data_IF_855177822564
#
_entry.id   IF_855177822564
#
_cell.length_a   1.000
_cell.length_b   1.000
_cell.length_c   1.000
_cell.angle_alpha   90.00
_cell.angle_beta   90.00
_cell.angle_gamma   90.00
#
_symmetry.space_group_name_H-M   'P 1'
#
loop_
_entity.id
_entity.type
_entity.pdbx_description
1 polymer ?
#
# COMPACT_ATOMS: atom_id res chain seq x y z
N UNK A 1 26.27 0.68 -4.49
CA UNK A 1 25.73 1.67 -4.55
C UNK A 1 24.12 1.31 -3.73
N UNK A 2 24.23 1.41 -2.76
CA UNK A 2 23.46 0.85 -2.13
C UNK A 2 21.80 1.27 -2.80
N UNK A 3 20.86 0.46 -2.97
CA UNK A 3 19.63 0.12 -4.14
C UNK A 3 18.64 0.77 -3.06
N UNK A 4 18.63 1.91 -2.64
CA UNK A 4 17.74 2.18 -1.48
C UNK A 4 16.47 1.55 -2.55
N UNK A 5 16.16 0.79 -2.13
CA UNK A 5 14.21 0.13 -2.58
C UNK A 5 14.01 0.72 -1.22
N UNK A 6 12.47 1.54 -1.38
CA UNK A 6 11.74 2.16 -0.30
C UNK A 6 10.37 1.35 -0.86
N UNK A 7 10.28 0.36 0.58
CA UNK A 7 9.37 -0.53 0.45
C UNK A 7 7.77 0.58 1.04
N UNK A 8 6.65 0.71 0.07
CA UNK A 8 5.48 1.71 0.98
C UNK A 8 4.52 0.77 0.60
N UNK A 9 3.34 0.68 2.15
CA UNK A 9 2.49 -0.24 2.10
C UNK A 9 1.17 1.25 2.68
N UNK A 10 0.17 0.45 1.51
CA UNK A 10 -0.93 1.44 1.76
C UNK A 10 -2.21 0.00 2.41
N UNK A 11 -3.31 0.52 3.05
CA UNK A 11 -4.10 -0.16 3.28
C UNK A 11 -5.33 0.43 2.88
N UNK A 12 -6.19 -0.16 2.48
CA UNK A 12 -7.72 0.26 1.85
C UNK A 12 -9.00 -0.86 1.63
N UNK A 13 -9.91 -0.01 2.01
CA UNK A 13 -11.36 -0.64 1.31
C UNK A 13 -11.71 -0.03 -0.11
N UNK A 14 -12.49 -0.33 -0.81
CA UNK A 14 -12.92 -0.47 -1.80
C UNK A 14 -13.65 1.29 -2.17
N UNK A 15 -14.13 1.72 -1.05
CA UNK A 15 -14.64 2.60 -0.81
C UNK A 15 -13.49 3.92 -0.48
N UNK A 16 -12.41 3.70 -0.07
CA UNK A 16 -11.08 4.51 0.06
C UNK A 16 -10.30 4.64 -1.33
N UNK A 17 -10.83 3.69 -2.07
CA UNK A 17 -9.06 3.60 -3.19
C UNK A 17 -9.56 4.83 -3.83
N UNK A 18 -10.65 5.62 -4.50
CA UNK A 18 -10.66 6.67 -5.07
C UNK A 18 -9.67 7.79 -4.37
N UNK A 19 -9.50 7.75 -2.50
CA UNK A 19 -8.93 8.81 -1.89
C UNK A 19 -7.22 8.25 -2.10
N UNK A 20 -7.05 7.21 -2.00
CA UNK A 20 -5.76 6.63 -1.73
C UNK A 20 -5.22 6.58 -3.28
N UNK A 21 -6.00 6.78 -4.37
CA UNK A 21 -5.12 6.83 -5.57
C UNK A 21 -4.79 8.38 -5.43
N UNK A 22 -5.81 9.57 -5.00
CA UNK A 22 -4.71 10.84 -4.55
C UNK A 22 -3.48 10.36 -4.14
N UNK A 23 -3.38 9.98 -2.68
CA UNK A 23 -2.30 10.06 -2.22
C UNK A 23 -1.09 9.17 -2.88
N UNK A 24 -1.05 7.99 -3.90
CA UNK A 24 -0.65 7.37 -4.54
C UNK A 24 0.14 8.60 -5.73
N UNK A 25 -0.83 9.11 -6.49
CA UNK A 25 -0.35 10.07 -7.30
C UNK A 25 0.18 11.25 -6.80
N UNK A 26 0.51 11.42 -5.33
CA UNK A 26 0.84 12.69 -5.13
C UNK A 26 2.68 12.02 -4.23
N UNK A 27 2.44 10.97 -4.24
CA UNK A 27 3.60 9.74 -4.23
C UNK A 27 4.34 9.67 -5.31
N UNK A 28 3.87 9.35 -6.05
CA UNK A 28 4.47 9.08 -7.23
C UNK A 28 5.29 10.63 -8.23
N UNK A 29 4.59 11.14 -7.98
CA UNK A 29 4.77 12.43 -8.59
C UNK A 29 5.76 13.20 -7.98
N UNK A 30 5.65 13.66 -6.57
CA UNK A 30 7.02 14.13 -6.60
C UNK A 30 8.60 13.22 -5.69
N UNK A 31 8.34 12.24 -6.10
CA UNK A 31 8.85 11.01 -6.13
C UNK A 31 9.90 10.59 -7.03
N UNK A 32 10.02 11.59 -8.40
CA UNK A 32 10.44 10.43 -10.18
C UNK A 32 11.62 9.95 -10.10
N UNK A 33 12.31 10.86 -9.22
CA UNK A 33 13.88 10.73 -9.64
C UNK A 33 14.04 9.50 -8.44
N UNK A 34 13.43 8.30 -7.84
CA UNK A 34 13.32 7.58 -7.14
C UNK A 34 13.02 6.50 -8.16
N UNK A 35 13.78 5.39 -8.59
CA UNK A 35 12.85 4.71 -9.52
C UNK A 35 12.59 3.44 -8.88
N UNK A 36 13.07 3.08 -7.36
CA UNK A 36 12.77 1.75 -6.93
C UNK A 36 12.02 1.83 -5.60
N UNK A 37 10.65 2.75 -6.10
CA UNK A 37 9.28 2.94 -5.14
C UNK A 37 8.23 1.34 -5.09
N UNK A 38 8.61 0.32 -4.22
CA UNK A 38 7.49 -0.93 -4.48
C UNK A 38 6.94 -0.44 -3.24
N UNK A 39 5.23 -0.27 -4.09
CA UNK A 39 3.87 -0.22 -3.21
C UNK A 39 3.32 -1.49 -2.88
N UNK A 40 3.17 -1.80 -1.83
CA UNK A 40 2.14 -2.96 -1.32
C UNK A 40 0.46 -2.15 -0.68
N UNK A 41 -0.25 -3.03 -0.88
CA UNK A 41 -1.72 -2.59 -1.04
C UNK A 41 -2.28 -3.25 -0.25
N UNK A 42 -2.88 -3.39 1.09
CA UNK A 42 -3.51 -3.81 1.54
C UNK A 42 -5.01 -4.13 1.60
N UNK A 43 -5.54 -4.94 0.79
CA UNK A 43 -6.71 -4.48 -0.05
C UNK A 43 -8.31 -5.40 0.98
N UNK A 44 -8.97 -4.72 1.13
CA UNK A 44 -10.08 -5.42 2.08
C UNK A 44 -11.56 -5.03 1.00
N UNK A 45 -11.87 -6.24 0.03
CA UNK A 45 -13.23 -5.94 -0.80
C UNK A 45 -13.08 -5.40 -1.93
N UNK A 46 -12.00 -5.05 -2.18
CA UNK A 46 -11.87 -3.60 -3.11
C UNK A 46 -12.09 -4.77 -4.74
N UNK A 47 -12.66 -3.91 -5.23
CA UNK A 47 -13.07 -4.14 -7.03
C UNK A 47 -12.04 -4.36 -7.74
N UNK A 48 -12.38 -4.91 -9.02
CA UNK A 48 -11.11 -5.62 -9.76
C UNK A 48 -11.23 -3.93 -10.92
N UNK A 49 -12.67 -3.65 -11.19
CA UNK A 49 -12.19 -2.37 -11.44
C UNK A 49 -11.66 -0.96 -11.04
N UNK A 50 -11.44 -1.28 -9.74
CA UNK A 50 -10.77 0.18 -8.37
C UNK A 50 -9.09 -0.36 -8.87
N UNK A 51 -8.95 -1.95 -8.89
CA UNK A 51 -7.31 -2.17 -8.71
C UNK A 51 -7.04 -1.69 -10.37
N UNK A 52 -7.94 -2.13 -10.87
CA UNK A 52 -7.33 -1.23 -12.56
C UNK A 52 -6.77 0.22 -12.93
N UNK A 53 -7.87 0.95 -12.41
CA UNK A 53 -7.44 2.00 -12.42
C UNK A 53 -6.27 2.44 -11.45
N UNK A 54 -6.41 1.69 -10.19
CA UNK A 54 -4.64 2.37 -9.39
C UNK A 54 -3.91 1.32 -10.24
N UNK A 55 -3.78 0.42 -11.21
CA UNK A 55 -2.83 0.14 -12.02
C UNK A 55 -2.43 0.61 -13.04
N UNK A 56 -3.51 1.70 -13.47
CA UNK A 56 -3.44 2.57 -14.80
C UNK A 56 -2.78 3.81 -14.42
N UNK A 57 -2.81 4.12 -13.07
CA UNK A 57 -1.80 5.06 -12.87
C UNK A 57 0.09 4.72 -12.40
N UNK A 58 -0.27 3.58 -11.84
CA UNK A 58 1.46 3.22 -11.84
C UNK A 58 1.46 2.96 -13.57
N UNK A 59 1.03 2.34 -14.45
CA UNK A 59 1.52 2.46 -15.74
C UNK A 59 1.73 3.64 -16.45
N UNK A 60 0.99 4.87 -15.51
CA UNK A 60 1.28 5.90 -16.23
C UNK A 60 2.21 6.73 -15.74
N UNK A 61 2.90 6.57 -14.53
CA UNK A 61 3.84 6.92 -14.55
C UNK A 61 5.34 6.11 -14.49
N UNK A 62 5.04 5.38 -15.33
CA UNK A 62 6.31 4.31 -15.46
C UNK A 62 6.73 3.44 -14.52
N UNK A 63 5.70 3.36 -13.50
CA UNK A 63 6.32 2.61 -11.99
C UNK A 63 5.68 0.88 -12.42
N UNK A 64 6.43 0.02 -11.53
CA UNK A 64 6.14 -1.25 -11.37
C UNK A 64 4.76 -0.98 -10.71
N UNK A 65 3.72 -2.24 -10.83
CA UNK A 65 2.57 -2.11 -10.67
C UNK A 65 2.69 -2.56 -8.81
N UNK A 66 1.44 -2.34 -8.34
CA UNK A 66 1.55 -2.99 -6.61
C UNK A 66 1.26 -4.01 -6.05
N UNK A 67 1.56 -4.45 -5.39
CA UNK A 67 1.81 -5.78 -4.93
C UNK A 67 0.09 -5.65 -4.12
N UNK A 68 -0.60 -6.17 -4.63
CA UNK A 68 -2.00 -6.86 -3.95
C UNK A 68 -1.87 -8.00 -2.86
N UNK A 69 -2.59 -7.74 -1.66
CA UNK A 69 -2.30 -8.14 -0.85
C UNK A 69 -4.01 -8.46 -0.19
N UNK A 70 -4.54 -9.46 -0.35
CA UNK A 70 -5.87 -9.60 0.21
C UNK A 70 -5.59 -9.91 1.54
N UNK A 71 -6.70 -8.44 2.40
CA UNK A 71 -6.94 -8.34 3.81
C UNK A 71 -7.35 -9.59 4.61
N UNK A 72 -8.19 -9.92 3.67
CA UNK A 72 -9.64 -11.08 4.45
C UNK A 72 -8.57 -12.56 4.96
N UNK A 73 -7.86 -12.07 4.18
CA UNK A 73 -6.83 -14.27 4.95
C UNK A 73 -5.91 -13.48 5.71
N UNK A 74 -5.90 -12.72 6.42
CA UNK A 74 -5.42 -11.89 7.35
C UNK A 74 -6.10 -12.59 8.98
N UNK A 75 -7.01 -12.60 8.94
CA UNK A 75 -8.13 -13.45 9.68
C UNK A 75 -8.00 -14.61 9.70
N UNK A 76 -7.93 -15.55 8.68
CA UNK A 76 -7.41 -16.95 8.82
C UNK A 76 -5.96 -17.12 9.74
N UNK A 77 -5.09 -15.97 9.14
CA UNK A 77 -3.65 -16.17 9.19
C UNK A 77 -4.14 -16.25 11.39
N UNK A 78 -4.71 -15.28 11.75
CA UNK A 78 -4.92 -14.90 12.73
C UNK A 78 -5.39 -16.08 13.62
N UNK A 79 -6.02 -17.02 13.43
CA UNK A 79 -6.73 -17.89 13.55
C UNK A 79 -8.35 -17.51 14.92
N UNK A 80 -8.19 -16.04 14.11
CA UNK A 80 -9.63 -15.24 14.89
C UNK A 80 -10.22 -14.12 13.97
N UNK A 81 -11.58 -14.33 13.94
CA UNK A 81 -12.42 -13.34 13.34
C UNK A 81 -12.03 -12.21 14.22
N UNK A 82 -11.64 -11.33 13.59
CA UNK A 82 -11.08 -9.24 14.01
C UNK A 82 -12.49 -9.11 14.18
N UNK A 83 -13.05 -8.39 15.16
CA UNK A 83 -14.29 -8.18 15.18
C UNK A 83 -14.21 -6.86 14.60
N UNK A 84 -15.05 -6.51 13.50
CA UNK A 84 -15.38 -5.38 12.79
C UNK A 84 -16.07 -4.21 13.40
N UNK A 85 -16.19 -4.05 14.37
CA UNK A 85 -17.08 -3.27 15.10
C UNK A 85 -16.66 -1.70 14.99
N UNK A 86 -15.48 -1.34 14.34
CA UNK A 86 -15.33 -0.19 13.90
C UNK A 86 -14.39 0.31 12.54
N UNK A 87 -14.40 -0.30 11.38
CA UNK A 87 -14.03 -1.02 10.74
C UNK A 87 -13.04 -1.94 9.87
N UNK A 88 -13.09 -1.69 8.96
CA UNK A 88 -12.23 -2.68 7.72
C UNK A 88 -11.14 -3.47 8.42
N UNK A 89 -10.24 -4.91 7.97
CA UNK A 89 -9.60 -5.58 8.57
C UNK A 89 -7.70 -4.32 7.88
N UNK A 90 -7.94 -3.45 7.03
CA UNK A 90 -6.74 -2.79 7.31
C UNK A 90 -6.57 -1.79 8.31
N UNK A 91 -7.31 -1.75 9.39
CA UNK A 91 -7.06 -0.93 10.39
C UNK A 91 -5.62 -1.78 11.47
N UNK A 92 -5.69 -3.44 11.02
CA UNK A 92 -4.74 -4.25 11.90
C UNK A 92 -4.20 -5.40 10.63
N UNK A 93 -4.24 -4.47 9.49
CA UNK A 93 -2.71 -4.95 8.92
C UNK A 93 -1.95 -4.24 8.95
N UNK A 94 -1.28 -3.10 9.67
CA UNK A 94 -0.03 -2.85 10.04
C UNK A 94 0.66 -4.19 11.39
N UNK A 95 -0.15 -4.84 12.20
CA UNK A 95 0.34 -5.86 12.71
C UNK A 95 0.99 -7.32 11.92
N UNK A 96 0.36 -6.98 11.15
CA UNK A 96 1.24 -8.29 10.21
C UNK A 96 2.57 -8.02 8.78
N UNK A 97 3.03 -6.97 8.63
CA UNK A 97 4.05 -6.18 8.22
C UNK A 97 4.62 -7.20 7.93
N UNK A 98 5.03 -8.01 9.37
CA UNK A 98 6.40 -8.82 9.61
C UNK A 98 5.85 -10.47 9.02
N UNK A 99 4.53 -10.95 8.49
CA UNK A 99 4.46 -11.69 8.08
C UNK A 99 4.09 -11.69 6.34
N UNK A 100 4.16 -10.25 6.19
CA UNK A 100 3.82 -9.89 4.55
C UNK A 100 5.31 -9.53 4.15
N UNK A 101 6.35 -9.11 4.44
CA UNK A 101 7.59 -8.96 4.66
C UNK A 101 8.43 -10.13 4.87
N UNK A 102 10.12 -10.44 4.10
CA UNK A 102 10.76 -11.57 4.74
C UNK A 102 11.48 -10.52 5.28
N UNK A 103 12.86 -11.41 5.63
CA UNK A 103 13.87 -10.61 6.58
C UNK A 103 14.87 -9.94 5.51
N UNK A 104 14.79 -10.23 4.34
CA UNK A 104 15.39 -9.09 3.46
C UNK A 104 15.06 -8.08 3.12
N UNK A 105 13.64 -7.82 4.11
CA UNK A 105 13.16 -6.17 4.10
C UNK A 105 13.69 -5.01 5.41
N UNK A 106 14.61 -4.28 5.10
CA UNK A 106 14.74 -4.14 6.96
C UNK A 106 13.84 -2.89 7.51
N UNK A 107 13.64 -2.32 6.24
CA UNK A 107 12.35 -0.97 6.30
C UNK A 107 11.25 -1.18 5.61
N UNK A 108 9.89 -0.54 6.26
CA UNK A 108 8.89 -0.62 5.39
C UNK A 108 7.77 1.31 5.99
N UNK A 109 7.41 1.87 4.84
CA UNK A 109 7.08 2.98 5.23
C UNK A 109 5.55 2.75 4.84
N UNK A 110 4.72 2.97 6.06
CA UNK A 110 3.16 2.89 5.56
C UNK A 110 3.14 4.07 6.12
N UNK A 111 2.23 4.59 4.86
CA UNK A 111 1.19 5.58 4.96
C UNK A 111 -0.25 5.43 4.72
N UNK A 112 -1.07 6.21 5.53
CA UNK A 112 -2.68 6.25 5.55
C UNK A 112 -3.13 6.50 3.94
N UNK A 113 -4.26 5.72 3.83
CA UNK A 113 -5.26 5.99 2.56
C UNK A 113 -5.67 7.58 1.85
N UNK A 114 -5.76 8.45 3.42
CA UNK A 114 -6.43 9.74 3.06
C UNK A 114 -4.94 10.83 3.27
N UNK A 115 -3.79 10.25 2.89
CA UNK A 115 -2.49 11.52 2.97
C UNK A 115 -2.11 12.30 1.80
N UNK A 116 -1.54 13.32 2.07
CA UNK A 116 -0.95 13.96 0.73
C UNK A 116 0.05 14.01 0.60
N UNK A 117 0.94 13.44 -0.27
CA UNK A 117 2.64 13.75 -0.09
C UNK A 117 2.97 14.81 -0.88
N UNK A 118 3.78 15.83 -0.09
CA UNK A 118 3.93 16.87 -0.81
C UNK A 118 5.34 17.19 -1.12
N UNK A 119 5.91 16.35 -0.79
CA UNK A 119 7.86 16.78 -1.32
C UNK A 119 8.32 14.73 -1.29
N UNK A 120 9.61 14.83 -1.42
CA UNK A 120 10.34 13.74 -1.59
C UNK A 120 10.38 12.96 -0.35
N UNK A 121 10.22 11.78 -0.20
CA UNK A 121 10.16 10.23 0.87
C UNK A 121 11.66 9.91 1.18
N UNK A 122 12.72 10.21 0.06
CA UNK A 122 14.16 9.80 0.10
C UNK A 122 14.22 9.48 1.52
N UNK A 123 14.24 10.57 2.30
CA UNK A 123 15.18 10.75 3.46
C UNK A 123 14.32 10.36 4.64
N UNK A 124 13.12 9.75 4.59
CA UNK A 124 12.52 8.88 5.87
C UNK A 124 13.04 7.71 5.79
#
# INVERSE_FOLDING_TARGET
>A
MEQNNINVVYAADDNFIPVMGVSIVSLLKNNRDMSNINVTILATNVSELNKQKVNDLFNKYDRSLPRWIDATNIEDTLGQKVNQDRGSVSQYARIFLNDIFGEEVDRVLYLDCDTLIVDSIRNL
#
